data_IF_736286458548
#
_entry.id   IF_736286458548
#
_cell.length_a   1.000
_cell.length_b   1.000
_cell.length_c   1.000
_cell.angle_alpha   90.00
_cell.angle_beta   90.00
_cell.angle_gamma   90.00
#
_symmetry.space_group_name_H-M   'P 1'
#
loop_
_entity.id
_entity.type
_entity.pdbx_description
1 polymer ?
#
# COMPACT_ATOMS: atom_id res chain seq x y z
N UNK A 1 14.40 10.43 -5.74
CA UNK A 1 13.87 10.73 -4.97
C UNK A 1 13.06 9.78 -4.77
N UNK A 2 13.39 9.05 -3.20
CA UNK A 2 13.02 8.08 -2.30
C UNK A 2 11.90 7.37 -2.52
N UNK A 3 11.40 6.39 -3.36
CA UNK A 3 9.95 5.65 -3.57
C UNK A 3 9.36 5.38 -2.20
N UNK A 4 10.21 4.70 -1.26
CA UNK A 4 9.22 4.39 0.07
C UNK A 4 8.78 5.85 0.86
N UNK A 5 8.79 7.21 0.46
CA UNK A 5 7.86 7.91 1.34
C UNK A 5 7.24 8.58 0.49
N UNK A 6 6.65 7.66 -1.07
CA UNK A 6 5.67 8.27 -2.03
C UNK A 6 4.26 7.39 -1.68
N UNK A 7 4.26 5.92 -0.93
CA UNK A 7 2.91 5.63 -0.79
C UNK A 7 2.30 6.09 0.61
N UNK A 8 2.32 6.17 1.55
CA UNK A 8 2.49 6.88 2.96
C UNK A 8 2.22 8.24 2.70
N UNK A 9 2.68 8.83 2.10
CA UNK A 9 2.30 10.64 1.76
C UNK A 9 1.24 10.43 0.72
N UNK A 10 1.23 9.59 -0.14
CA UNK A 10 0.27 9.75 -1.38
C UNK A 10 -0.76 9.44 -0.47
N UNK A 11 -1.28 8.64 -0.02
CA UNK A 11 -2.51 7.75 0.93
C UNK A 11 -2.87 9.46 1.84
N UNK A 12 -2.08 9.92 2.80
CA UNK A 12 -2.63 10.94 3.56
C UNK A 12 -3.08 12.39 2.65
N UNK A 13 -2.39 12.15 1.30
CA UNK A 13 -3.02 13.58 0.49
C UNK A 13 -4.03 12.66 -0.13
N UNK A 14 -4.15 11.70 -0.12
CA UNK A 14 -5.33 11.16 -0.48
C UNK A 14 -6.93 11.24 0.52
N UNK A 15 -6.70 11.85 2.19
CA UNK A 15 -7.18 11.15 2.88
C UNK A 15 -8.05 9.96 3.00
N UNK A 16 -7.36 9.29 2.39
CA UNK A 16 -7.74 7.33 2.76
C UNK A 16 -7.38 6.82 3.98
N UNK A 17 -8.35 6.57 4.82
CA UNK A 17 -7.89 5.48 5.82
C UNK A 17 -7.38 3.61 5.37
N UNK A 18 -6.67 2.96 6.51
CA UNK A 18 -5.86 1.86 5.71
C UNK A 18 -7.15 1.19 6.09
N UNK A 19 -8.46 1.34 6.79
CA UNK A 19 -9.77 0.47 6.33
C UNK A 19 -10.24 0.93 5.30
N UNK A 20 -10.54 1.76 4.76
CA UNK A 20 -11.31 2.10 3.50
C UNK A 20 -10.26 1.37 1.94
N UNK A 21 -8.96 1.88 2.34
CA UNK A 21 -8.35 0.86 1.62
C UNK A 21 -8.59 -0.59 1.43
N UNK A 22 -8.50 -1.24 2.48
CA UNK A 22 -8.67 -2.56 3.14
C UNK A 22 -10.26 -3.27 2.15
N UNK A 23 -10.82 -2.09 2.26
CA UNK A 23 -12.81 -2.36 1.42
C UNK A 23 -12.25 -1.99 -0.37
N UNK A 24 -11.74 -1.88 -0.25
CA UNK A 24 -11.09 -0.98 -2.46
C UNK A 24 -10.03 -2.56 -2.23
N UNK A 25 -9.79 -2.58 -2.16
CA UNK A 25 -8.55 -3.78 -2.59
C UNK A 25 -8.83 -5.44 -1.97
N UNK A 26 -9.67 -5.42 -0.96
CA UNK A 26 -9.47 -6.72 -0.58
C UNK A 26 -8.47 -7.45 0.40
N UNK A 27 -7.23 -6.03 0.41
CA UNK A 27 -6.04 -6.62 0.98
C UNK A 27 -5.94 -6.62 2.57
N UNK A 28 -5.79 -7.44 3.37
CA UNK A 28 -5.68 -7.36 4.45
C UNK A 28 -5.44 -6.18 5.34
N UNK A 29 -5.78 -5.53 6.78
CA UNK A 29 -5.25 -3.84 6.94
C UNK A 29 -3.71 -4.02 7.65
N UNK A 30 -3.98 -5.44 8.25
CA UNK A 30 -2.10 -5.46 8.70
C UNK A 30 -0.83 -5.94 7.26
N UNK A 31 -1.39 -6.20 6.14
CA UNK A 31 -0.87 -6.00 4.92
C UNK A 31 -0.41 -4.57 4.26
N UNK A 32 -1.29 -3.75 4.64
CA UNK A 32 -1.55 -2.52 4.03
C UNK A 32 -0.83 -1.27 4.75
N UNK A 33 -0.40 -1.32 6.43
CA UNK A 33 0.22 -1.16 6.98
C UNK A 33 1.54 -1.53 7.01
N UNK A 34 1.85 -2.70 6.99
CA UNK A 34 3.25 -2.74 6.27
C UNK A 34 3.67 -1.93 4.71
N UNK A 35 2.84 -2.07 3.92
CA UNK A 35 3.53 -1.31 2.72
C UNK A 35 2.90 -0.16 3.26
N UNK A 36 2.22 0.59 4.10
CA UNK A 36 1.97 2.29 4.43
C UNK A 36 3.35 2.69 4.93
N UNK A 37 4.00 1.67 5.69
CA UNK A 37 5.07 1.96 6.63
C UNK A 37 6.69 1.37 5.96
N UNK A 38 6.59 0.97 4.50
CA UNK A 38 7.36 1.10 3.80
C UNK A 38 8.40 -0.48 4.39
N UNK A 39 7.66 -1.40 4.94
CA UNK A 39 7.78 -2.64 5.17
C UNK A 39 8.17 -4.00 4.40
N UNK A 40 8.29 -3.69 3.12
CA UNK A 40 8.22 -4.51 2.48
C UNK A 40 8.63 -5.96 2.55
N UNK A 41 9.99 -6.02 3.19
CA UNK A 41 10.58 -7.18 3.73
C UNK A 41 9.66 -8.04 4.77
N UNK A 42 8.79 -7.22 5.31
CA UNK A 42 7.57 -8.36 5.88
C UNK A 42 6.38 -8.73 5.56
N UNK A 43 6.06 -8.55 4.28
CA UNK A 43 4.95 -8.77 3.66
C UNK A 43 5.08 -10.26 3.00
N UNK A 44 4.07 -11.08 3.19
CA UNK A 44 3.70 -12.36 2.94
C UNK A 44 4.38 -13.02 1.59
N UNK A 45 5.73 -13.86 1.85
CA UNK A 45 6.14 -14.34 0.91
C UNK A 45 5.39 -14.97 -0.02
N UNK A 46 5.99 -14.58 -1.52
CA UNK A 46 5.13 -15.01 -2.78
C UNK A 46 4.42 -14.16 -3.62
N UNK A 47 3.44 -14.50 -4.63
CA UNK A 47 3.29 -13.84 -6.16
C UNK A 47 2.63 -12.95 -5.81
N UNK A 48 2.06 -12.67 -4.64
CA UNK A 48 1.51 -11.32 -4.40
C UNK A 48 2.21 -10.19 -3.35
N UNK A 49 2.86 -10.71 -3.21
CA UNK A 49 3.86 -9.04 -2.80
C UNK A 49 3.61 -7.99 -3.53
N UNK A 50 3.90 -8.03 -4.97
CA UNK A 50 4.22 -7.13 -5.56
C UNK A 50 2.48 -6.76 -6.39
N UNK A 51 1.99 -7.66 -6.24
CA UNK A 51 0.79 -7.38 -6.82
C UNK A 51 -0.39 -6.42 -5.41
N UNK A 52 0.27 -6.68 -4.12
CA UNK A 52 -0.47 -5.73 -3.18
C UNK A 52 -0.04 -4.10 -3.10
N UNK A 53 1.95 -4.30 -3.12
CA UNK A 53 2.03 -2.87 -3.64
C UNK A 53 1.18 -2.37 -4.36
N UNK A 54 1.24 -2.68 -5.75
CA UNK A 54 0.46 -2.25 -7.24
C UNK A 54 -0.90 -1.91 -6.82
N UNK A 55 -1.83 -2.56 -5.94
CA UNK A 55 -3.39 -2.24 -5.94
C UNK A 55 -3.05 -0.97 -4.46
N UNK A 56 -2.21 -1.13 -3.97
CA UNK A 56 -2.27 0.13 -3.13
C UNK A 56 -1.51 1.40 -3.79
N UNK A 57 -1.00 1.19 -4.62
CA UNK A 57 -0.32 2.40 -5.50
C UNK A 57 -1.41 2.90 -6.58
N UNK A 58 -2.40 2.01 -7.19
CA UNK A 58 -3.15 2.44 -7.74
C UNK A 58 -4.41 3.54 -7.24
N UNK A 59 -4.91 3.02 -5.81
CA UNK A 59 -6.24 3.46 -5.11
C UNK A 59 -5.47 5.08 -4.53
N UNK A 60 -4.15 5.21 -4.21
CA UNK A 60 -3.46 6.40 -4.01
C UNK A 60 -3.11 7.27 -4.96
N UNK A 61 -3.23 7.17 -5.95
CA UNK A 61 -2.84 7.62 -7.59
C UNK A 61 -1.31 7.71 -8.06
N UNK A 62 -0.52 6.55 -7.77
CA UNK A 62 0.98 6.39 -7.52
C UNK A 62 1.02 5.21 -8.84
N UNK A 63 1.91 5.70 -9.72
CA UNK A 63 2.50 4.53 -11.06
C UNK A 63 2.98 3.79 -10.07
N UNK A 64 2.52 2.31 -10.42
CA UNK A 64 3.18 1.40 -9.89
C UNK A 64 4.09 0.32 -10.25
#
# INVERSE_FOLDING_TARGET
MNILTHLHQARLNCQLELSELAARTAISPSVLAKIDEGRFAELPAGIYARSYVRSFAAEVGVDP
#
